data_IF_539105696428
#
_entry.id   IF_539105696428
#
_cell.length_a   1.000
_cell.length_b   1.000
_cell.length_c   1.000
_cell.angle_alpha   90.00
_cell.angle_beta   90.00
_cell.angle_gamma   90.00
#
_symmetry.space_group_name_H-M   'P 1'
#
loop_
_entity.id
_entity.type
_entity.pdbx_description
1 polymer ?
#
# COMPACT_ATOMS: atom_id res chain seq x y z
N UNK A 1 21.42 -19.09 27.87
CA UNK A 1 20.99 -18.48 27.11
C UNK A 1 19.70 -18.48 26.11
N UNK A 2 18.80 -18.95 25.96
CA UNK A 2 17.84 -18.96 24.72
C UNK A 2 18.74 -18.61 23.26
N UNK A 3 18.80 -19.17 22.58
CA UNK A 3 18.61 -18.42 21.18
C UNK A 3 17.30 -17.68 20.76
N UNK A 4 17.59 -16.65 20.71
CA UNK A 4 16.37 -15.76 19.91
C UNK A 4 15.72 -16.56 18.87
N UNK A 5 14.78 -17.18 18.65
CA UNK A 5 13.90 -17.51 17.31
C UNK A 5 14.33 -16.78 16.66
N UNK A 6 15.00 -17.32 15.25
CA UNK A 6 15.33 -17.05 14.21
C UNK A 6 13.88 -16.27 13.51
N UNK A 7 13.73 -15.12 13.73
CA UNK A 7 12.55 -14.38 13.22
C UNK A 7 12.81 -14.07 11.56
N UNK A 8 11.52 -14.56 10.77
CA UNK A 8 11.38 -14.58 9.43
C UNK A 8 11.66 -12.89 8.56
N UNK A 9 12.75 -12.79 8.21
CA UNK A 9 12.73 -11.20 7.86
C UNK A 9 12.26 -11.48 6.00
N UNK A 10 11.51 -10.82 5.81
CA UNK A 10 11.64 -9.97 4.03
C UNK A 10 11.67 -8.89 3.62
N UNK A 11 12.42 -9.27 2.82
CA UNK A 11 12.57 -7.74 1.81
C UNK A 11 11.16 -7.04 1.17
N UNK A 12 10.32 -6.33 1.64
CA UNK A 12 9.79 -5.42 1.10
C UNK A 12 10.09 -4.09 0.47
N UNK A 13 9.87 -4.37 -0.88
CA UNK A 13 10.23 -2.92 -1.83
C UNK A 13 9.08 -2.14 -2.05
N UNK A 14 9.43 -0.89 -2.01
CA UNK A 14 8.43 0.39 -1.49
C UNK A 14 8.35 1.37 -2.93
N UNK A 15 7.70 1.63 -3.77
CA UNK A 15 8.11 2.35 -4.85
C UNK A 15 6.31 3.65 -5.11
N UNK A 16 7.05 4.41 -6.11
CA UNK A 16 5.76 5.39 -6.54
C UNK A 16 6.46 6.54 -6.48
N UNK A 17 5.44 7.49 -7.20
CA UNK A 17 6.00 8.46 -7.56
C UNK A 17 6.86 9.39 -6.41
N UNK A 18 7.35 10.93 -6.26
CA UNK A 18 8.10 11.61 -5.36
C UNK A 18 6.79 12.30 -4.64
N UNK A 19 6.73 12.50 -3.41
CA UNK A 19 6.13 13.14 -3.08
C UNK A 19 4.59 12.61 -2.37
N UNK A 20 4.40 11.34 -3.02
CA UNK A 20 3.37 9.94 -2.56
C UNK A 20 3.33 9.78 -0.74
N UNK A 21 4.48 10.12 -0.21
CA UNK A 21 4.31 9.71 1.14
C UNK A 21 4.93 8.17 1.26
N UNK A 22 5.58 7.92 0.56
CA UNK A 22 6.36 6.49 1.13
C UNK A 22 7.81 6.77 2.48
N UNK A 23 8.48 8.19 2.24
CA UNK A 23 9.19 8.28 3.51
C UNK A 23 8.72 8.65 4.95
N UNK A 24 7.15 9.30 4.38
CA UNK A 24 6.29 9.42 5.87
C UNK A 24 5.90 7.80 6.48
N UNK A 25 5.66 6.97 5.50
CA UNK A 25 4.69 5.68 5.90
C UNK A 25 6.27 4.93 6.38
N UNK A 26 7.10 4.92 5.97
CA UNK A 26 8.32 4.27 6.44
C UNK A 26 8.27 4.62 8.11
N UNK A 27 8.97 6.25 8.32
CA UNK A 27 9.26 6.71 9.36
C UNK A 27 7.79 6.53 10.42
N UNK A 28 6.59 6.32 10.09
CA UNK A 28 5.70 6.11 11.03
C UNK A 28 5.74 4.71 11.77
N UNK A 29 6.75 3.83 11.61
CA UNK A 29 7.48 2.66 12.30
C UNK A 29 8.59 3.36 13.21
N UNK A 30 8.40 3.19 14.43
CA UNK A 30 9.53 3.47 15.15
C UNK A 30 10.66 2.33 15.39
N UNK A 31 10.78 0.81 14.72
CA UNK A 31 11.32 0.53 14.65
C UNK A 31 11.42 -0.60 13.41
N UNK A 32 12.41 0.32 13.14
CA UNK A 32 12.91 -0.09 11.77
C UNK A 32 14.16 0.51 10.92
N UNK A 33 14.99 -0.73 10.06
CA UNK A 33 15.99 -0.03 9.50
C UNK A 33 15.86 0.43 7.61
N UNK A 34 15.86 1.40 7.61
CA UNK A 34 15.15 2.09 6.12
C UNK A 34 16.90 1.66 5.49
N UNK A 35 17.29 1.12 4.12
CA UNK A 35 18.30 1.55 3.51
C UNK A 35 18.02 2.05 2.05
N UNK A 36 18.24 3.03 1.37
CA UNK A 36 18.15 3.72 0.08
C UNK A 36 19.32 2.85 -1.05
N UNK A 37 19.17 1.97 -0.98
CA UNK A 37 20.27 1.35 -1.98
C UNK A 37 19.62 1.44 -3.50
N UNK A 38 21.10 1.73 -4.21
CA UNK A 38 20.72 1.91 -5.81
C UNK A 38 20.62 0.15 -6.09
N UNK A 39 19.70 -0.47 -7.13
CA UNK A 39 19.13 -1.88 -7.02
C UNK A 39 18.20 -2.09 -6.30
N UNK A 40 17.59 -1.01 -5.65
CA UNK A 40 16.56 -1.65 -4.94
C UNK A 40 15.04 -2.27 -4.94
N UNK A 41 14.86 -3.44 -6.47
CA UNK A 41 14.18 -3.91 -6.43
C UNK A 41 14.96 -5.08 -6.03
N UNK A 42 15.94 -5.66 -6.56
CA UNK A 42 16.81 -7.26 -6.15
C UNK A 42 16.54 -7.58 -5.25
N UNK A 43 15.70 -9.26 -5.18
CA UNK A 43 15.84 -9.83 -4.47
C UNK A 43 14.38 -9.67 -3.39
N UNK A 44 13.42 -8.32 -3.93
CA UNK A 44 12.26 -8.61 -3.18
C UNK A 44 11.35 -9.92 -3.30
N UNK A 45 10.71 -10.12 -1.78
CA UNK A 45 9.98 -11.08 -1.44
C UNK A 45 8.59 -10.61 -1.73
N UNK A 46 8.08 -8.80 -1.66
CA UNK A 46 6.91 -8.47 -1.78
C UNK A 46 7.31 -6.62 -1.74
N UNK A 47 5.96 -6.22 -2.41
CA UNK A 47 5.84 -4.58 -2.67
C UNK A 47 4.89 -4.23 -2.23
N UNK A 48 4.78 -2.70 -1.73
CA UNK A 48 3.78 -1.87 -1.76
C UNK A 48 4.18 -0.48 -3.51
N UNK A 49 2.96 -0.73 -4.23
CA UNK A 49 3.29 0.16 -4.64
C UNK A 49 2.05 1.70 -4.72
N UNK A 50 2.69 2.85 -3.95
CA UNK A 50 2.15 4.38 -3.49
C UNK A 50 1.55 4.69 -4.48
N UNK A 51 0.93 5.76 -4.54
CA UNK A 51 0.19 6.66 -5.22
C UNK A 51 -0.95 7.34 -3.99
N UNK A 52 -0.85 8.55 -4.73
CA UNK A 52 -1.76 10.20 -4.12
C UNK A 52 -2.67 10.05 -4.45
N UNK A 53 -3.73 10.44 -3.87
CA UNK A 53 -5.07 9.97 -4.21
C UNK A 53 -5.42 11.76 -4.30
N UNK A 54 -4.94 12.48 -3.87
CA UNK A 54 -5.18 14.17 -4.58
C UNK A 54 -4.30 14.66 -5.74
N UNK A 55 -3.59 13.73 -6.34
CA UNK A 55 -2.47 13.78 -7.70
C UNK A 55 -2.75 12.52 -8.55
N UNK A 56 -3.57 12.83 -9.65
CA UNK A 56 -4.10 12.17 -10.42
C UNK A 56 -2.89 11.95 -11.35
N UNK A 57 -1.40 12.41 -11.24
CA UNK A 57 -0.29 11.66 -11.79
C UNK A 57 -0.10 10.41 -11.40
N UNK A 58 0.54 10.58 -9.92
CA UNK A 58 0.97 9.76 -9.26
C UNK A 58 -0.19 8.29 -9.17
N UNK A 59 -1.36 8.24 -9.55
CA UNK A 59 -1.77 7.13 -10.21
C UNK A 59 -1.54 6.87 -11.69
N UNK A 60 -1.91 7.82 -12.51
CA UNK A 60 -1.39 7.50 -14.05
C UNK A 60 -0.10 6.60 -14.02
N UNK A 61 1.48 7.26 -13.24
CA UNK A 61 2.66 6.67 -13.29
C UNK A 61 2.68 5.08 -12.69
N UNK A 62 1.26 4.38 -12.14
CA UNK A 62 1.36 3.20 -10.95
C UNK A 62 1.40 1.97 -11.81
N UNK A 63 1.44 2.27 -13.49
CA UNK A 63 1.69 0.48 -14.32
C UNK A 63 2.75 0.41 -14.65
N UNK A 64 3.51 2.36 -15.24
CA UNK A 64 5.08 2.08 -14.80
C UNK A 64 5.70 1.76 -13.98
N UNK A 65 5.35 2.07 -12.76
CA UNK A 65 5.93 1.59 -11.00
C UNK A 65 5.63 0.00 -11.52
N UNK A 66 4.69 -0.59 -11.92
CA UNK A 66 4.53 -1.90 -11.24
C UNK A 66 5.34 -2.78 -12.61
N UNK A 67 5.05 -2.39 -14.07
CA UNK A 67 6.14 -3.00 -14.77
C UNK A 67 7.54 -2.92 -14.38
N UNK A 68 8.11 -2.08 -13.92
CA UNK A 68 9.39 -1.95 -13.90
C UNK A 68 9.95 -2.42 -12.38
N UNK A 69 9.01 -3.27 -11.56
CA UNK A 69 8.89 -3.89 -10.46
C UNK A 69 8.94 -5.54 -11.01
N UNK A 70 7.65 -5.63 -11.53
CA UNK A 70 7.78 -7.04 -12.03
C UNK A 70 9.21 -7.40 -12.87
N UNK A 71 9.64 -6.53 -13.61
CA UNK A 71 10.74 -7.20 -14.34
C UNK A 71 11.90 -7.29 -13.46
N UNK A 72 11.98 -7.49 -12.47
CA UNK A 72 13.60 -7.49 -11.54
C UNK A 72 12.90 -9.01 -10.27
N UNK A 73 11.01 -8.47 -9.76
CA UNK A 73 10.58 -9.76 -9.23
C UNK A 73 9.76 -10.35 -9.36
N UNK A 74 9.86 -11.05 -10.12
CA UNK A 74 8.30 -12.26 -10.83
C UNK A 74 7.89 -12.57 -9.64
N UNK A 75 6.48 -12.69 -9.58
CA UNK A 75 5.23 -13.46 -8.82
C UNK A 75 5.87 -12.91 -7.05
N UNK A 76 5.81 -11.90 -6.75
CA UNK A 76 5.84 -11.39 -5.61
C UNK A 76 4.23 -10.80 -4.83
N UNK A 77 3.85 -11.07 -3.98
CA UNK A 77 2.70 -10.22 -3.24
C UNK A 77 2.97 -9.07 -3.53
N UNK A 78 2.05 -7.85 -4.33
CA UNK A 78 2.16 -6.44 -4.19
C UNK A 78 0.82 -5.96 -3.78
N UNK A 79 1.03 -4.64 -3.13
CA UNK A 79 -0.22 -4.44 -2.05
C UNK A 79 -0.16 -2.43 -3.06
N UNK A 80 -1.47 -2.36 -3.85
CA UNK A 80 -1.64 -0.72 -4.24
C UNK A 80 -2.02 0.10 -3.27
N UNK A 81 -1.44 1.11 -2.67
CA UNK A 81 -1.72 2.12 -1.62
C UNK A 81 -2.33 3.18 -2.56
N UNK A 82 -3.68 3.93 -1.94
CA UNK A 82 -3.95 5.33 -2.37
C UNK A 82 -3.48 5.74 -0.89
N UNK A 83 -2.72 6.54 -0.69
CA UNK A 83 -2.13 7.30 0.31
C UNK A 83 -2.91 8.94 0.46
N UNK A 84 -2.99 9.62 1.25
CA UNK A 84 -3.60 11.09 1.49
C UNK A 84 -4.66 10.63 1.62
N UNK A 85 -5.72 10.14 2.17
CA UNK A 85 -7.22 9.78 2.28
C UNK A 85 -7.69 10.90 3.42
N UNK A 86 -6.90 11.37 4.08
CA UNK A 86 -7.19 12.35 5.18
C UNK A 86 -7.91 13.82 4.10
N UNK A 87 -6.95 14.28 3.30
CA UNK A 87 -7.91 14.81 2.57
C UNK A 87 -8.36 15.29 1.93
N UNK A 88 -10.48 15.72 2.18
CA UNK A 88 -11.52 15.94 1.64
C UNK A 88 -11.07 15.86 -0.27
N UNK A 89 -10.51 16.49 -0.27
CA UNK A 89 -10.05 17.26 -1.91
C UNK A 89 -9.39 15.99 -3.10
N UNK A 90 -9.78 14.83 -2.45
CA UNK A 90 -9.87 13.98 -3.55
C UNK A 90 -9.92 13.44 -4.90
N UNK A 91 -8.67 13.57 -5.74
CA UNK A 91 -8.76 14.10 -7.20
C UNK A 91 -8.67 12.69 -8.02
N UNK A 92 -8.47 11.06 -7.33
CA UNK A 92 -8.57 9.79 -7.54
C UNK A 92 -9.26 9.44 -6.77
N UNK A 93 -10.63 8.86 -7.76
CA UNK A 93 -11.38 8.24 -6.91
C UNK A 93 -11.72 6.95 -6.41
N UNK A 94 -12.15 6.01 -6.12
CA UNK A 94 -12.55 4.74 -5.80
C UNK A 94 -12.81 4.15 -6.95
N UNK A 95 -14.17 4.67 -7.88
CA UNK A 95 -14.43 4.02 -8.96
C UNK A 95 -13.41 3.72 -9.97
N UNK A 96 -12.35 4.97 -10.08
CA UNK A 96 -11.19 5.13 -11.13
C UNK A 96 -10.56 4.29 -10.48
N UNK A 97 -10.02 3.61 -9.77
CA UNK A 97 -9.13 2.71 -9.27
C UNK A 97 -8.66 1.65 -9.81
N UNK A 98 -8.89 1.10 -11.30
CA UNK A 98 -9.08 -0.16 -11.86
C UNK A 98 -7.99 -1.16 -11.51
N UNK A 99 -6.92 -0.72 -11.61
CA UNK A 99 -5.19 -1.09 -11.75
C UNK A 99 -5.15 -2.03 -10.92
N UNK A 100 -5.93 -2.44 -9.64
CA UNK A 100 -5.34 -3.64 -9.17
C UNK A 100 -6.24 -4.64 -9.48
N UNK A 101 -7.65 -4.45 -9.84
CA UNK A 101 -8.69 -5.89 -10.29
C UNK A 101 -7.99 -6.08 -11.50
N UNK A 102 -7.58 -4.97 -12.80
CA UNK A 102 -6.54 -5.91 -13.76
C UNK A 102 -5.45 -6.55 -13.49
N UNK A 103 -4.67 -6.44 -12.13
CA UNK A 103 -3.27 -7.14 -12.01
C UNK A 103 -3.46 -7.92 -10.80
N UNK A 104 -4.75 -8.15 -10.14
CA UNK A 104 -4.80 -9.32 -9.01
C UNK A 104 -4.14 -8.62 -7.86
N UNK A 105 -3.81 -7.66 -7.55
CA UNK A 105 -3.27 -6.36 -6.65
C UNK A 105 -4.29 -6.59 -6.01
N UNK A 106 -3.95 -6.46 -4.57
CA UNK A 106 -4.44 -6.00 -3.48
C UNK A 106 -5.06 -4.41 -3.23
N UNK A 107 -5.59 -3.62 -2.55
CA UNK A 107 -5.79 -2.20 -2.74
C UNK A 107 -6.21 -1.87 -1.19
N UNK A 108 -5.39 -0.91 -0.51
CA UNK A 108 -5.69 -0.52 0.36
C UNK A 108 -5.34 1.23 0.31
N UNK A 109 -6.98 2.51 0.48
CA UNK A 109 -6.99 3.60 1.07
C UNK A 109 -6.36 3.63 2.40
N UNK A 110 -5.12 4.53 2.19
CA UNK A 110 -4.22 4.73 3.56
C UNK A 110 -4.12 6.06 4.12
N UNK A 111 -3.63 6.59 5.37
CA UNK A 111 -3.30 7.48 5.61
C UNK A 111 -1.84 7.66 6.63
N UNK A 112 -0.60 7.82 5.78
CA UNK A 112 0.72 7.86 6.67
C UNK A 112 0.28 9.22 8.04
N UNK A 113 -0.53 10.13 7.45
CA UNK A 113 -0.77 11.25 8.62
C UNK A 113 -1.95 10.78 9.68
N UNK A 114 -2.65 9.92 9.87
CA UNK A 114 -3.88 9.83 10.46
C UNK A 114 -3.36 8.38 11.15
N UNK A 115 -2.59 7.73 10.74
CA UNK A 115 -2.53 6.37 10.91
C UNK A 115 -3.77 5.29 10.12
N UNK A 116 -4.52 6.03 9.30
CA UNK A 116 -5.45 4.97 8.74
C UNK A 116 -5.37 4.07 8.36
N UNK A 117 -5.99 2.91 8.06
CA UNK A 117 -5.38 1.83 7.45
C UNK A 117 -4.02 0.94 7.36
N UNK A 118 -3.25 2.00 8.19
CA UNK A 118 -1.43 1.58 8.16
C UNK A 118 -1.06 0.47 8.22
N UNK A 119 -1.52 -0.52 8.71
CA UNK A 119 -1.28 -1.89 9.25
C UNK A 119 -1.93 -3.00 8.05
N UNK A 120 -2.95 -2.57 7.57
CA UNK A 120 -3.78 -3.69 6.73
C UNK A 120 -2.54 -3.87 5.13
N UNK A 121 -2.06 -3.31 4.73
CA UNK A 121 -0.68 -3.44 3.59
C UNK A 121 0.15 -4.33 4.08
N UNK A 122 0.71 -4.29 5.12
CA UNK A 122 1.48 -5.55 5.96
C UNK A 122 0.75 -6.81 6.58
N UNK A 123 -0.42 -6.11 6.69
CA UNK A 123 -1.14 -8.10 7.31
C UNK A 123 -1.22 -9.14 6.19
N UNK A 124 -2.12 -8.12 5.17
CA UNK A 124 -1.89 -9.23 3.74
C UNK A 124 -0.78 -9.41 3.53
N UNK A 125 0.18 -8.92 3.18
CA UNK A 125 1.80 -9.10 2.74
C UNK A 125 2.09 -9.98 3.67
N UNK A 126 1.94 -10.05 5.42
CA UNK A 126 2.41 -11.27 5.96
C UNK A 126 1.68 -12.76 5.74
N UNK A 127 0.34 -12.37 5.89
CA UNK A 127 -0.28 -13.76 5.19
C UNK A 127 0.09 -14.36 3.91
N UNK A 128 0.23 -13.41 3.18
CA UNK A 128 0.77 -14.00 1.48
C UNK A 128 1.81 -14.67 2.12
N UNK A 129 2.60 -14.15 2.85
CA UNK A 129 4.37 -14.23 2.96
C UNK A 129 4.81 -16.11 3.18
N UNK A 130 3.25 -16.02 4.45
CA UNK A 130 3.49 -17.28 5.37
C UNK A 130 2.74 -18.12 4.94
N UNK A 131 1.53 -17.77 4.03
CA UNK A 131 0.62 -18.55 3.56
C UNK A 131 -0.51 -18.66 4.43
N UNK A 132 -0.42 -18.08 5.84
CA UNK A 132 -1.51 -18.27 6.78
C UNK A 132 -2.73 -17.32 6.69
N UNK A 133 -3.77 -17.47 6.16
CA UNK A 133 -5.08 -16.33 6.13
C UNK A 133 -5.40 -16.15 7.39
N UNK A 134 -5.15 -16.88 8.17
CA UNK A 134 -5.91 -16.46 9.43
C UNK A 134 -4.57 -15.83 10.17
N UNK A 135 -3.43 -15.23 9.71
CA UNK A 135 -2.31 -14.60 10.81
C UNK A 135 -3.42 -13.24 11.08
N UNK A 136 -3.02 -13.03 12.47
CA UNK A 136 -3.30 -11.72 13.09
C UNK A 136 -2.17 -10.33 13.74
N UNK A 137 -2.38 -9.54 13.53
CA UNK A 137 -0.87 -9.24 14.72
C UNK A 137 -1.67 -8.59 15.60
N UNK A 138 -1.00 -9.20 16.71
CA UNK A 138 -1.60 -9.28 18.35
C UNK A 138 -1.10 -8.32 19.09
N UNK A 139 -0.63 -7.56 18.80
CA UNK A 139 0.12 -5.95 18.78
C UNK A 139 0.24 -5.02 17.80
N UNK A 140 -0.53 -4.29 17.63
CA UNK A 140 -0.15 -2.72 16.98
C UNK A 140 1.11 -2.25 17.23
N UNK A 141 2.23 -2.15 15.90
CA UNK A 141 3.31 -1.77 16.22
C UNK A 141 3.21 -0.17 16.85
N UNK A 142 4.53 -0.17 17.19
CA UNK A 142 5.12 1.21 17.57
C UNK A 142 4.90 2.48 16.93
N UNK A 143 3.51 2.90 16.27
CA UNK A 143 3.19 3.59 15.62
C UNK A 143 3.97 5.75 16.42
N UNK A 144 4.17 6.12 15.56
CA UNK A 144 4.37 7.81 15.76
C UNK A 144 2.60 8.11 16.01
N UNK A 145 2.74 9.06 17.00
CA UNK A 145 0.88 9.85 17.13
C UNK A 145 0.55 10.66 15.97
N UNK A 146 -0.49 10.26 15.59
CA UNK A 146 -1.29 10.78 14.14
C UNK A 146 -1.29 12.30 14.10
N UNK A 147 -0.66 12.19 13.27
CA UNK A 147 -0.62 14.51 12.61
C UNK A 147 -2.06 14.80 12.72
N UNK A 148 -2.83 13.95 12.06
CA UNK A 148 -4.41 14.53 11.55
C UNK A 148 -5.14 13.56 12.24
N UNK A 149 -6.47 13.80 12.97
CA UNK A 149 -7.67 12.61 13.03
C UNK A 149 -8.32 13.18 11.89
N UNK A 150 -8.90 11.42 11.08
CA UNK A 150 -9.98 11.30 9.86
C UNK A 150 -11.22 11.59 11.18
N UNK A 151 -12.01 12.69 10.29
CA UNK A 151 -14.02 12.41 10.47
C UNK A 151 -14.21 11.58 10.08
N UNK A 152 -14.81 10.43 11.18
CA UNK A 152 -15.48 9.34 10.90
C UNK A 152 -16.27 9.14 9.95
N UNK A 153 -17.56 10.65 9.90
CA UNK A 153 -18.07 10.33 8.43
C UNK A 153 -17.73 10.36 7.21
N UNK A 154 -16.41 10.76 6.97
CA UNK A 154 -15.55 11.13 6.13
C UNK A 154 -14.88 9.42 6.21
N UNK A 155 -14.78 8.79 6.99
CA UNK A 155 -13.60 7.29 6.78
C UNK A 155 -15.30 6.58 6.46
N UNK A 156 -16.30 6.77 7.15
CA UNK A 156 -17.41 5.54 6.59
C UNK A 156 -17.69 5.99 4.84
N UNK A 157 -17.70 6.98 4.43
CA UNK A 157 -18.00 7.73 3.20
C UNK A 157 -17.15 6.86 2.11
N UNK A 158 -15.47 7.35 2.21
CA UNK A 158 -14.68 6.57 1.79
C UNK A 158 -14.96 5.01 1.61
N UNK A 159 -15.25 4.36 3.03
CA UNK A 159 -15.15 3.26 2.78
C UNK A 159 -16.57 2.44 1.79
N UNK A 160 -17.84 2.82 2.36
CA UNK A 160 -18.73 2.96 1.44
C UNK A 160 -18.49 2.80 -0.59
N UNK A 161 -17.68 4.36 -0.31
CA UNK A 161 -17.34 4.38 -1.90
C UNK A 161 -16.25 3.73 -2.27
N UNK A 162 -15.63 2.55 -1.91
CA UNK A 162 -14.58 1.66 -2.24
C UNK A 162 -15.18 -0.01 -2.45
N UNK A 163 -16.03 0.10 -1.24
CA UNK A 163 -16.93 -1.22 -1.55
C UNK A 163 -18.37 -1.36 -2.81
N UNK A 164 -18.94 -0.09 -2.70
CA UNK A 164 -19.47 0.60 -4.33
C UNK A 164 -18.67 0.26 -5.66
N UNK A 165 -17.21 0.86 -5.15
CA UNK A 165 -16.03 0.28 -6.48
C UNK A 165 -15.51 -1.01 -6.97
N UNK A 166 -16.42 -1.75 -6.08
CA UNK A 166 -15.22 -3.41 -6.29
C UNK A 166 -16.68 -4.51 -6.34
N UNK A 167 -17.72 -3.71 -6.39
CA UNK A 167 -18.79 -4.22 -7.70
C UNK A 167 -19.19 -3.59 -9.16
N UNK A 168 -18.43 -2.47 -9.27
CA UNK A 168 -18.60 -2.15 -10.34
C UNK A 168 -17.49 -3.20 -11.58
N UNK A 169 -18.59 -3.41 -12.84
CA UNK A 169 -17.58 -3.97 -14.25
C UNK A 169 -16.63 -3.18 -14.37
N UNK A 170 -15.62 -4.14 -14.87
CA UNK A 170 -14.51 -3.54 -14.83
C UNK A 170 -14.51 -3.07 -16.57
N UNK A 171 -14.24 -1.89 -16.57
CA UNK A 171 -14.08 -0.93 -18.03
C UNK A 171 -14.01 -2.14 -19.22
N UNK A 172 -14.42 -2.12 -20.03
CA UNK A 172 -14.16 -3.00 -21.56
C UNK A 172 -13.27 -2.26 -21.80
N UNK A 173 -11.48 -2.48 -22.23
CA UNK A 173 -10.87 -1.84 -22.93
C UNK A 173 -10.32 -0.79 -22.47
N UNK A 174 -9.60 0.18 -21.55
CA UNK A 174 -8.53 0.88 -22.08
C UNK A 174 -7.46 0.57 -22.07
N UNK A 175 -6.90 0.74 -23.20
CA UNK A 175 -5.42 0.13 -24.32
C UNK A 175 -4.36 0.90 -22.98
N UNK A 176 -4.77 2.26 -22.38
CA UNK A 176 -3.92 3.50 -22.08
C UNK A 176 -4.25 3.24 -20.66
N UNK A 177 -3.65 2.34 -20.03
CA UNK A 177 -2.69 2.16 -18.29
C UNK A 177 -1.89 1.45 -18.31
#
# INVERSE_FOLDING_TARGET
MAAEPDMPTFKLVLVGDGGTGKTTFVKRHLTGEFEKKDGYYIQGQCAIIMFDVTSRVTYKNVPNWHRDLVRVCENIPIVLCGNKVDIKDRKVKAKSIVFHRKKNLQYYDISAKSNYNFEKPFLWLARKLIGDPNLEFVAMPALQPPEVQMDPNWQKQIEGELEEAQHIALPEDDEDL
#
